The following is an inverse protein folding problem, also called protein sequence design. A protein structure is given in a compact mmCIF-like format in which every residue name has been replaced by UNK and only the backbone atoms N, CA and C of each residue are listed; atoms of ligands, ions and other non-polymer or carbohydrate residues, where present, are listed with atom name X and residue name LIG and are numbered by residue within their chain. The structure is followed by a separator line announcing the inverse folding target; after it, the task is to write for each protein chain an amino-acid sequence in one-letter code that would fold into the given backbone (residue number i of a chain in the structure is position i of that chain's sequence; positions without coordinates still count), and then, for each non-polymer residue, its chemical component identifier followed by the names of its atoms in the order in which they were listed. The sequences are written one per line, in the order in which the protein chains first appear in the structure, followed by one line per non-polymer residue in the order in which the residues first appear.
data_IF_407059368092
#
_entry.id   IF_407059368092
#
_cell.length_a   1.000
_cell.length_b   1.000
_cell.length_c   1.000
_cell.angle_alpha   90.00
_cell.angle_beta   90.00
_cell.angle_gamma   90.00
#
_symmetry.space_group_name_H-M   'P 1'
#
loop_
_entity.id
_entity.type
_entity.pdbx_description
1 polymer ?
#
# COMPACT_ATOMS: atom_id res chain seq x y z
N UNK A 1 0.20 1.25 14.31
CA UNK A 1 -1.71 1.24 14.09
C UNK A 1 -2.10 2.15 12.47
N UNK A 2 -2.76 1.00 11.86
CA UNK A 2 -2.67 1.62 10.64
C UNK A 2 -4.67 2.66 10.35
N UNK A 3 -4.64 3.46 9.95
CA UNK A 3 -5.78 4.50 9.77
C UNK A 3 -6.84 3.96 8.54
N UNK A 4 -8.33 3.57 8.88
CA UNK A 4 -9.09 3.26 7.92
C UNK A 4 -8.76 3.30 6.32
N UNK A 5 -8.25 4.08 5.99
CA UNK A 5 -7.90 5.25 4.44
C UNK A 5 -6.83 4.14 4.16
N UNK A 6 -5.62 4.06 5.41
CA UNK A 6 -4.45 3.42 4.95
C UNK A 6 -4.83 1.97 5.01
N UNK A 7 -5.43 1.30 5.92
CA UNK A 7 -6.07 -0.11 5.89
C UNK A 7 -6.53 -0.64 4.25
N UNK A 8 -7.47 0.08 3.54
CA UNK A 8 -7.81 0.15 2.58
C UNK A 8 -6.87 -0.34 1.63
N UNK A 9 -5.99 0.49 1.34
CA UNK A 9 -4.38 0.55 0.38
C UNK A 9 -4.00 -0.56 0.57
N UNK A 10 -3.71 -0.79 1.85
CA UNK A 10 -2.86 -2.13 1.98
C UNK A 10 -3.95 -3.21 1.59
N UNK A 11 -4.81 -3.92 1.90
CA UNK A 11 -5.99 -4.71 1.21
C UNK A 11 -6.00 -4.42 -0.29
N UNK A 12 -5.99 -3.63 -1.04
CA UNK A 12 -5.38 -3.40 -2.45
C UNK A 12 -4.36 -4.11 -3.02
N UNK A 13 -3.65 -3.88 -2.30
CA UNK A 13 -2.19 -4.78 -2.20
C UNK A 13 -2.25 -6.13 -2.07
N UNK A 14 -2.72 -6.57 -0.85
CA UNK A 14 -3.27 -7.69 -0.63
C UNK A 14 -3.99 -8.74 -1.79
N UNK A 15 -5.16 -7.87 -2.02
CA UNK A 15 -6.19 -8.22 -3.18
C UNK A 15 -5.30 -8.91 -4.83
N UNK A 16 -4.50 -7.98 -5.11
CA UNK A 16 -3.24 -8.50 -5.89
C UNK A 16 -2.27 -9.42 -5.93
N UNK A 17 -2.70 -9.69 -5.00
CA UNK A 17 -1.41 -10.83 -4.05
C UNK A 17 0.31 -10.08 -4.41
N UNK A 18 0.18 -8.97 -4.12
CA UNK A 18 1.98 -8.11 -4.18
C UNK A 18 2.68 -8.54 -3.16
N UNK A 19 3.78 -8.64 -3.44
CA UNK A 19 4.69 -9.23 -2.44
C UNK A 19 6.16 -8.08 -2.79
N UNK A 20 7.05 -7.77 -1.68
CA UNK A 20 8.42 -7.01 -1.45
C UNK A 20 8.79 -6.49 -2.90
N UNK A 21 8.79 -5.60 -3.07
CA UNK A 21 9.39 -5.25 -4.77
C UNK A 21 8.83 -5.81 -5.95
N UNK A 22 7.51 -5.88 -5.73
CA UNK A 22 6.20 -5.75 -6.78
C UNK A 22 5.89 -4.67 -6.77
N UNK A 23 5.61 -3.66 -7.62
CA UNK A 23 4.81 -2.35 -7.92
C UNK A 23 2.98 -2.36 -8.06
N UNK A 24 2.42 -1.86 -7.44
CA UNK A 24 1.34 -1.57 -7.98
C UNK A 24 1.35 -0.27 -8.51
N UNK A 25 0.35 -0.09 -9.14
CA UNK A 25 -0.03 1.57 -9.82
C UNK A 25 -0.98 1.72 -9.60
N UNK A 26 -1.23 3.06 -8.94
CA UNK A 26 -2.65 3.32 -8.90
C UNK A 26 -2.17 4.72 -9.90
N UNK A 27 -4.26 4.67 -10.50
CA UNK A 27 -4.23 5.95 -11.30
C UNK A 27 -5.58 6.45 -11.58
N UNK A 28 -5.77 7.65 -11.61
CA UNK A 28 -7.71 8.18 -12.44
C UNK A 28 -7.64 8.69 -10.94
N UNK A 29 -9.03 8.31 -10.78
CA UNK A 29 -9.57 8.62 -9.52
C UNK A 29 -9.19 7.79 -8.16
N UNK A 30 -8.33 6.59 -8.54
CA UNK A 30 -8.30 6.30 -7.82
C UNK A 30 -6.89 6.38 -7.01
N UNK A 31 -6.00 6.89 -7.70
CA UNK A 31 -5.18 7.50 -7.72
C UNK A 31 -5.66 8.82 -6.67
N UNK A 32 -6.08 9.74 -7.08
CA UNK A 32 -6.26 11.28 -6.44
C UNK A 32 -6.78 10.89 -4.46
N UNK A 33 -8.23 9.61 -4.80
CA UNK A 33 -8.85 9.26 -3.72
C UNK A 33 -7.99 8.82 -2.87
N UNK A 34 -6.49 7.93 -2.91
CA UNK A 34 -5.81 7.41 -2.15
C UNK A 34 -4.24 7.82 -1.83
N UNK A 35 -4.22 9.08 -2.43
CA UNK A 35 -2.84 9.77 -2.82
C UNK A 35 -2.58 9.98 -1.13
N UNK A 36 -3.52 10.55 -0.20
CA UNK A 36 -3.16 10.92 1.17
C UNK A 36 -3.25 9.95 2.08
N UNK A 37 -3.37 8.85 1.80
CA UNK A 37 -3.12 7.41 2.49
C UNK A 37 -1.88 6.66 1.96
N UNK A 38 -1.48 7.04 0.99
CA UNK A 38 0.07 6.36 -0.39
C UNK A 38 0.93 7.24 0.36
N UNK A 39 0.95 8.54 1.07
CA UNK A 39 1.64 9.42 1.01
C UNK A 39 2.19 8.93 2.45
N UNK A 40 0.79 9.28 3.68
CA UNK A 40 1.34 8.68 5.02
C UNK A 40 1.82 7.39 5.36
N UNK A 41 1.74 6.09 4.31
CA UNK A 41 2.41 4.65 3.96
C UNK A 41 3.67 5.21 3.85
N UNK A 42 4.05 5.81 2.77
CA UNK A 42 5.62 6.31 1.88
C UNK A 42 6.33 6.61 3.62
N UNK A 43 5.24 7.74 3.98
CA UNK A 43 6.70 8.61 5.06
C UNK A 43 6.67 7.53 6.76
N UNK A 44 5.30 6.60 6.96
CA UNK A 44 5.39 5.44 7.79
C UNK A 44 6.54 4.26 6.98
N UNK A 45 7.25 4.20 6.38
CA UNK A 45 7.89 3.18 5.52
C UNK A 45 7.55 2.28 5.48
N UNK A 46 5.99 1.98 5.38
CA UNK A 46 5.54 0.57 4.62
C UNK A 46 5.34 0.77 3.28
N UNK A 47 5.44 1.48 2.46
CA UNK A 47 5.09 1.81 0.91
C UNK A 47 6.44 1.95 0.64
N UNK A 48 6.89 2.33 -0.59
CA UNK A 48 8.15 3.06 -1.45
C UNK A 48 7.53 4.01 -3.01
N UNK A 49 7.72 5.20 -2.88
CA UNK A 49 7.07 5.56 -3.95
C UNK A 49 8.09 5.05 -5.54
N UNK A 50 8.02 4.39 -6.54
CA UNK A 50 8.49 3.89 -7.73
C UNK A 50 8.58 5.18 -8.55
N UNK A 51 9.66 5.30 -9.30
CA UNK A 51 9.99 5.78 -10.55
C UNK A 51 8.85 6.70 -11.20
N UNK A 52 7.93 5.55 -11.62
CA UNK A 52 6.99 5.76 -12.48
C UNK A 52 5.39 6.72 -11.32
N UNK A 53 5.05 7.47 -12.08
CA UNK A 53 3.67 8.35 -11.43
C UNK A 53 2.48 7.16 -10.27
N UNK A 54 2.33 7.70 -9.67
CA UNK A 54 1.03 6.40 -9.11
C UNK A 54 1.24 4.75 -9.11
N UNK A 55 3.09 4.45 -9.09
CA UNK A 55 3.14 3.33 -8.97
C UNK A 55 4.23 3.43 -7.14
N UNK A 56 3.57 2.29 -5.99
CA UNK A 56 4.18 2.25 -5.21
C UNK A 56 4.60 0.68 -5.53
N UNK A 57 5.32 0.38 -3.95
CA UNK A 57 5.66 -1.20 -3.52
C UNK A 57 5.87 -1.07 -2.28
N UNK A 58 5.57 -2.38 -1.78
CA UNK A 58 5.86 -3.03 -0.77
C UNK A 58 6.83 -2.88 0.14
N UNK A 59 7.42 -2.46 1.01
CA UNK A 59 8.49 -2.57 1.59
C UNK A 59 8.74 -3.87 2.71
N UNK A 60 9.35 -4.60 3.18
CA UNK A 60 9.84 -5.41 4.33
C UNK A 60 8.63 -5.62 5.35
N UNK A 61 8.39 -4.40 5.76
CA UNK A 61 7.55 -3.89 6.67
C UNK A 61 6.08 -3.70 6.67
N UNK A 62 5.96 -3.09 5.68
CA UNK A 62 4.94 -3.13 4.68
C UNK A 62 4.24 -4.34 4.37
N UNK A 63 5.06 -5.33 3.69
CA UNK A 63 4.48 -6.44 3.61
C UNK A 63 4.11 -7.58 4.91
N UNK A 64 4.74 -7.19 6.06
CA UNK A 64 4.22 -7.94 7.40
C UNK A 64 2.82 -7.23 8.25
N UNK A 65 2.93 -6.32 7.90
CA UNK A 65 1.59 -5.23 8.18
C UNK A 65 0.13 -5.58 7.42
N UNK A 66 0.60 -5.82 6.05
CA UNK A 66 -0.53 -6.08 4.88
C UNK A 66 -0.73 -7.50 5.33
N UNK A 67 0.19 -8.53 5.72
CA UNK A 67 -0.46 -9.52 5.50
C UNK A 67 -1.02 -10.36 6.78
N UNK A 68 -0.20 -9.32 8.14
CA UNK A 68 -0.98 -9.47 9.33
C UNK A 68 -2.62 -8.78 10.13
N UNK A 69 -2.33 -7.94 8.81
CA UNK A 69 -4.05 -7.30 9.01
C UNK A 69 -4.78 -8.00 8.42
N UNK A 70 -5.36 -9.30 8.02
CA UNK A 70 -6.27 -10.47 7.87
C UNK A 70 -6.86 -11.04 8.89
N UNK A 71 -8.02 -11.04 8.65
CA UNK A 71 -8.86 -11.96 10.04
C UNK A 71 -7.74 -13.21 10.12
N UNK A 72 -7.52 -13.38 11.55
CA UNK A 72 -6.71 -14.50 11.87
C UNK A 72 -7.80 -15.72 11.20
N UNK A 73 -7.22 -16.50 10.86
CA UNK A 73 -8.05 -17.86 10.33
C UNK A 73 -8.65 -18.65 11.63
#
# INVERSE_FOLDING_TARGET
MLSPAEQRVMKTFRMFYMQTGEMLCFNGVDLVTKTPALDSLVHKKYLTREKFAGAFSLTRAGYSEMRDSGPSE
#
